data_IF_326464247497
#
_entry.id   IF_326464247497
#
_cell.length_a   1.000
_cell.length_b   1.000
_cell.length_c   1.000
_cell.angle_alpha   90.00
_cell.angle_beta   90.00
_cell.angle_gamma   90.00
#
_symmetry.space_group_name_H-M   'P 1'
#
loop_
_entity.id
_entity.type
_entity.pdbx_description
1 polymer ?
#
# COMPACT_ATOMS: atom_id res chain seq x y z
N UNK A 1 -0.64 13.64 -5.02
CA UNK A 1 -1.53 15.00 -4.38
C UNK A 1 -0.46 15.94 -3.65
N UNK A 2 0.57 15.65 -2.74
CA UNK A 2 1.11 16.60 -1.88
C UNK A 2 1.92 17.53 -2.53
N UNK A 3 2.55 16.62 -3.56
CA UNK A 3 3.63 17.85 -4.20
C UNK A 3 3.54 18.71 -5.06
N UNK A 4 1.91 18.45 -6.04
CA UNK A 4 1.02 19.71 -6.43
C UNK A 4 0.40 20.50 -5.24
N UNK A 5 -0.07 19.91 -4.71
CA UNK A 5 -0.25 21.30 -3.24
C UNK A 5 0.97 22.25 -2.40
N UNK A 6 1.88 21.40 -2.73
CA UNK A 6 2.96 22.47 -2.03
C UNK A 6 3.51 23.20 -3.28
N UNK A 7 3.30 22.96 -4.43
CA UNK A 7 3.57 24.03 -5.77
C UNK A 7 2.34 24.98 -5.69
N UNK A 8 1.34 24.39 -5.74
CA UNK A 8 0.35 25.63 -5.51
C UNK A 8 0.47 26.76 -4.03
N UNK A 9 0.49 25.96 -3.13
CA UNK A 9 1.09 26.59 -2.03
C UNK A 9 2.18 28.08 -2.32
N UNK A 10 2.82 27.73 -3.02
CA UNK A 10 3.99 28.75 -3.44
C UNK A 10 3.69 29.68 -4.34
N UNK A 11 2.68 29.16 -5.55
CA UNK A 11 2.08 29.79 -6.51
C UNK A 11 1.42 30.82 -5.68
N UNK A 12 0.05 30.24 -5.20
CA UNK A 12 -0.70 31.37 -4.47
C UNK A 12 0.08 32.14 -3.27
N UNK A 13 1.24 32.08 -2.90
CA UNK A 13 1.56 32.88 -1.69
C UNK A 13 2.00 34.07 -2.99
N UNK A 14 2.78 33.55 -3.80
CA UNK A 14 3.53 34.93 -4.88
C UNK A 14 2.10 36.00 -5.52
N UNK A 15 1.24 34.79 -5.58
CA UNK A 15 -0.06 35.86 -6.53
C UNK A 15 -0.62 36.66 -5.64
N UNK A 16 -0.84 36.12 -4.39
CA UNK A 16 -1.46 37.00 -3.18
C UNK A 16 -0.16 38.26 -3.26
N UNK A 17 1.12 38.14 -2.81
CA UNK A 17 1.31 39.60 -2.98
C UNK A 17 1.86 40.13 -4.18
N UNK A 18 1.50 39.79 -5.25
CA UNK A 18 0.69 40.38 -6.80
C UNK A 18 -0.03 41.03 -6.50
N UNK A 19 -1.61 40.66 -6.20
CA UNK A 19 -2.67 41.41 -5.58
C UNK A 19 -3.00 42.45 -4.47
N UNK A 20 -2.23 42.47 -3.99
CA UNK A 20 -1.66 43.23 -2.83
C UNK A 20 -0.62 44.37 -3.61
N UNK A 21 0.19 44.20 -3.96
CA UNK A 21 0.91 45.52 -4.98
C UNK A 21 0.06 46.38 -6.35
N UNK A 22 -0.75 45.44 -6.60
CA UNK A 22 -1.67 45.71 -7.71
C UNK A 22 -2.51 46.79 -6.15
N UNK A 23 -3.34 46.15 -5.68
CA UNK A 23 -4.15 47.08 -4.98
C UNK A 23 -3.78 48.51 -4.38
N UNK A 24 -2.37 48.52 -4.13
CA UNK A 24 -1.69 49.41 -3.08
C UNK A 24 -0.88 50.53 -4.31
N UNK A 25 -0.88 50.19 -5.74
CA UNK A 25 0.03 51.07 -6.90
C UNK A 25 -1.08 51.67 -7.45
N UNK A 26 -2.47 51.59 -7.19
CA UNK A 26 -3.80 52.07 -7.97
C UNK A 26 -3.87 51.95 -9.37
N UNK A 27 -2.45 51.74 -10.28
CA UNK A 27 -2.64 51.78 -11.58
C UNK A 27 -1.88 50.84 -12.17
N UNK A 28 -2.91 49.12 -12.65
CA UNK A 28 -1.86 48.47 -13.09
C UNK A 28 -1.29 48.77 -14.69
N UNK A 29 0.05 48.43 -15.07
CA UNK A 29 0.63 48.53 -16.28
C UNK A 29 -0.34 47.55 -17.43
N UNK A 30 -0.54 48.21 -18.22
CA UNK A 30 -0.97 47.42 -19.70
C UNK A 30 -0.47 45.90 -19.42
N UNK A 31 -1.30 45.02 -19.43
CA UNK A 31 -0.70 43.73 -19.84
C UNK A 31 -0.47 42.90 -18.11
N UNK A 32 -0.48 43.23 -17.25
CA UNK A 32 -0.16 42.72 -16.24
C UNK A 32 -1.25 42.09 -15.65
N UNK A 33 -2.38 42.46 -15.84
CA UNK A 33 -3.67 42.38 -15.35
C UNK A 33 -4.09 40.79 -15.59
N UNK A 34 -3.43 41.28 -17.01
CA UNK A 34 -3.66 39.91 -17.99
C UNK A 34 -3.18 38.93 -17.54
N UNK A 35 -2.12 38.14 -17.32
CA UNK A 35 -0.87 37.56 -16.86
C UNK A 35 -1.23 37.01 -15.47
N UNK A 36 -1.60 37.81 -14.75
CA UNK A 36 -2.14 37.59 -13.32
C UNK A 36 -3.40 36.93 -13.20
N UNK A 37 -4.49 37.11 -14.42
CA UNK A 37 -5.87 36.81 -14.48
C UNK A 37 -5.29 35.11 -15.05
N UNK A 38 -4.51 34.70 -15.71
CA UNK A 38 -4.24 34.08 -16.53
C UNK A 38 -3.46 33.07 -15.39
N UNK A 39 -2.62 33.26 -14.63
CA UNK A 39 -2.00 32.66 -13.21
C UNK A 39 -2.85 32.06 -12.28
N UNK A 40 -3.86 32.80 -11.98
CA UNK A 40 -4.80 33.03 -10.86
C UNK A 40 -5.79 31.55 -11.78
N UNK A 41 -6.21 32.22 -13.47
CA UNK A 41 -7.23 30.46 -13.67
C UNK A 41 -6.20 29.02 -14.03
N UNK A 42 -4.93 29.07 -13.79
CA UNK A 42 -4.06 28.06 -13.98
C UNK A 42 -4.02 27.31 -12.50
N UNK A 43 -3.57 28.46 -11.31
CA UNK A 43 -4.64 27.95 -9.74
C UNK A 43 -5.33 27.58 -9.62
N UNK A 44 -6.39 27.75 -9.83
CA UNK A 44 -7.72 27.56 -10.06
C UNK A 44 -7.57 26.06 -10.65
N UNK A 45 -6.92 26.08 -11.75
CA UNK A 45 -7.31 24.41 -12.35
C UNK A 45 -6.79 23.46 -11.74
N UNK A 46 -5.67 23.48 -11.41
CA UNK A 46 -4.60 22.65 -10.14
C UNK A 46 -5.19 22.63 -9.20
N UNK A 47 -6.11 23.56 -8.18
CA UNK A 47 -7.07 23.07 -7.19
C UNK A 47 -7.65 21.86 -7.14
N UNK A 48 -8.47 22.64 -8.17
CA UNK A 48 -9.48 21.44 -8.87
C UNK A 48 -9.39 20.03 -9.54
N UNK A 49 -8.30 19.74 -9.97
CA UNK A 49 -7.62 18.76 -10.17
C UNK A 49 -7.24 17.70 -8.93
N UNK A 50 -6.57 18.60 -7.88
CA UNK A 50 -5.98 18.41 -6.37
C UNK A 50 -7.19 17.58 -5.91
N UNK A 51 -8.49 18.33 -5.93
CA UNK A 51 -9.72 18.15 -5.40
C UNK A 51 -10.70 17.33 -6.07
N UNK A 52 -10.22 16.72 -7.30
CA UNK A 52 -10.38 15.42 -8.17
C UNK A 52 -10.17 13.97 -7.59
N UNK A 53 -8.68 14.53 -7.58
CA UNK A 53 -7.75 13.69 -7.11
C UNK A 53 -8.46 12.97 -6.10
N UNK A 54 -8.52 14.24 -5.00
CA UNK A 54 -8.98 14.02 -3.70
C UNK A 54 -10.33 13.01 -3.61
N UNK A 55 -11.43 13.69 -3.83
CA UNK A 55 -12.93 12.38 -4.35
C UNK A 55 -12.31 11.32 -5.04
N UNK A 56 -11.86 10.94 -6.28
CA UNK A 56 -11.42 9.40 -6.49
C UNK A 56 -10.93 8.65 -5.16
N UNK A 57 -9.61 9.10 -4.56
CA UNK A 57 -9.20 8.56 -3.32
C UNK A 57 -10.08 8.19 -2.13
N UNK A 58 -10.93 8.97 -1.59
CA UNK A 58 -12.23 9.02 -0.77
C UNK A 58 -12.90 8.11 -1.40
N UNK A 59 -13.40 8.32 -2.45
CA UNK A 59 -14.55 7.00 -3.36
C UNK A 59 -13.99 5.74 -2.76
N UNK A 60 -12.56 5.44 -3.19
CA UNK A 60 -12.14 4.32 -2.97
C UNK A 60 -11.53 3.46 -1.50
N UNK A 61 -11.31 4.77 -0.94
CA UNK A 61 -11.08 4.21 0.77
C UNK A 61 -12.68 4.15 1.12
N UNK A 62 -13.81 4.89 0.70
CA UNK A 62 -15.32 4.34 1.36
C UNK A 62 -15.29 3.07 1.01
N UNK A 63 -14.79 2.52 -0.38
CA UNK A 63 -15.38 1.42 -0.75
C UNK A 63 -14.63 0.11 -0.13
N UNK A 64 -13.20 0.36 0.03
CA UNK A 64 -12.62 -0.26 1.29
C UNK A 64 -13.36 -0.59 2.26
N UNK A 65 -13.57 0.55 3.08
CA UNK A 65 -14.13 0.37 4.46
C UNK A 65 -15.62 0.72 5.19
N UNK A 66 -16.50 -0.53 3.64
CA UNK A 66 -17.62 -0.92 3.57
C UNK A 66 -18.76 0.34 3.88
N UNK A 67 -18.26 1.18 3.04
CA UNK A 67 -19.31 2.07 2.83
C UNK A 67 -19.78 3.27 3.73
N UNK A 68 -18.54 3.41 5.05
CA UNK A 68 -18.19 3.91 5.49
C UNK A 68 -17.45 5.74 4.96
N UNK A 69 -18.58 6.49 5.69
CA UNK A 69 -17.80 8.12 4.90
C UNK A 69 -16.75 8.25 5.67
N UNK A 70 -15.67 9.02 5.40
CA UNK A 70 -14.63 10.02 5.94
C UNK A 70 -15.25 11.37 6.02
N UNK A 71 -15.66 11.38 7.29
CA UNK A 71 -15.64 13.26 7.21
C UNK A 71 -14.74 14.13 7.28
N UNK A 72 -13.75 13.80 7.54
CA UNK A 72 -12.38 14.34 7.51
C UNK A 72 -12.06 14.90 6.18
N UNK A 73 -12.17 14.25 5.19
CA UNK A 73 -11.99 13.70 3.47
C UNK A 73 -13.38 14.79 2.92
N UNK A 74 -14.29 14.80 3.25
CA UNK A 74 -15.01 15.56 3.17
C UNK A 74 -15.61 17.12 3.62
N UNK A 75 -14.83 17.11 4.61
CA UNK A 75 -14.69 18.38 4.96
C UNK A 75 -13.17 19.14 4.35
N UNK A 76 -12.14 18.39 4.13
CA UNK A 76 -10.85 19.53 3.18
C UNK A 76 -11.53 19.60 1.58
N UNK A 77 -12.22 18.52 1.19
CA UNK A 77 -12.82 18.70 -0.18
C UNK A 77 -13.98 20.44 -0.27
N UNK A 78 -14.71 21.01 0.68
CA UNK A 78 -15.10 21.50 1.04
C UNK A 78 -14.67 23.04 1.20
N UNK A 79 -13.05 22.67 2.13
CA UNK A 79 -12.11 23.37 2.30
C UNK A 79 -11.33 24.46 0.87
N UNK A 80 -11.34 22.71 0.43
CA UNK A 80 -10.80 23.58 -1.16
C UNK A 80 -11.73 23.82 -2.17
N UNK A 81 -12.94 23.64 -2.21
CA UNK A 81 -13.98 24.39 -2.98
C UNK A 81 -14.02 25.68 -2.63
N UNK A 82 -13.85 26.03 -1.16
CA UNK A 82 -13.90 27.09 -1.08
C UNK A 82 -13.02 28.43 -1.64
N UNK A 83 -11.42 27.57 -1.15
CA UNK A 83 -10.45 27.61 -1.89
C UNK A 83 -10.44 28.46 -3.19
N UNK A 84 -10.83 27.38 -4.31
CA UNK A 84 -10.97 27.72 -5.33
C UNK A 84 -11.99 28.88 -6.00
N UNK A 85 -13.14 29.03 -4.98
CA UNK A 85 -14.11 30.59 -5.51
C UNK A 85 -13.22 31.50 -4.75
N UNK A 86 -12.61 31.95 -4.03
CA UNK A 86 -11.35 32.41 -3.19
C UNK A 86 -10.08 32.72 -4.26
N UNK A 87 -9.75 31.97 -4.83
CA UNK A 87 -8.72 32.01 -5.94
C UNK A 87 -9.63 32.67 -7.31
N UNK A 88 -10.65 31.80 -7.70
CA UNK A 88 -11.38 32.40 -8.85
C UNK A 88 -11.78 34.45 -8.84
N UNK A 89 -12.46 34.43 -7.81
CA UNK A 89 -13.01 35.92 -7.28
C UNK A 89 -11.62 36.66 -6.91
N UNK A 90 -10.11 36.22 -7.15
CA UNK A 90 -9.25 37.23 -6.99
C UNK A 90 -8.86 37.43 -5.39
N UNK A 91 -9.81 37.25 -4.26
CA UNK A 91 -10.01 37.26 -3.13
C UNK A 91 -8.63 36.21 -1.65
N UNK A 92 -7.70 36.19 -2.76
CA UNK A 92 -6.42 35.71 -1.75
C UNK A 92 -6.53 36.35 -0.86
N UNK A 93 -6.76 35.78 0.63
CA UNK A 93 -6.11 36.27 1.96
C UNK A 93 -5.46 35.48 2.53
N UNK A 94 -5.39 35.84 3.60
CA UNK A 94 -3.86 35.19 4.85
C UNK A 94 -4.77 34.23 5.43
N UNK A 95 -6.33 34.05 5.83
CA UNK A 95 -7.08 33.00 6.12
C UNK A 95 -7.35 31.84 4.44
N UNK A 96 -7.04 32.65 3.43
CA UNK A 96 -6.48 31.38 2.28
C UNK A 96 -5.50 30.61 2.57
N UNK A 97 -4.34 31.78 2.97
CA UNK A 97 -3.74 30.40 2.72
C UNK A 97 -3.24 29.86 4.13
N UNK A 98 -3.63 30.18 5.09
CA UNK A 98 -4.22 28.77 6.33
C UNK A 98 -4.61 27.84 6.41
N UNK A 99 -5.47 28.30 5.81
CA UNK A 99 -6.73 26.79 5.28
C UNK A 99 -5.36 26.07 4.31
N UNK A 100 -5.22 26.03 3.11
CA UNK A 100 -4.03 25.70 2.21
C UNK A 100 -2.69 25.08 3.01
N UNK A 101 -2.74 25.53 4.07
CA UNK A 101 -1.70 25.23 4.58
C UNK A 101 -2.26 23.69 6.04
N UNK A 102 -3.21 23.99 6.28
CA UNK A 102 -4.10 22.78 6.84
C UNK A 102 -4.33 21.92 5.65
N UNK A 103 -5.07 22.01 4.58
CA UNK A 103 -5.07 20.91 3.70
C UNK A 103 -4.06 20.28 3.40
N UNK A 104 -3.05 20.60 3.17
CA UNK A 104 -0.96 19.96 3.52
C UNK A 104 -1.01 18.93 4.03
N UNK A 105 -1.58 19.91 5.31
CA UNK A 105 -1.00 18.94 6.45
C UNK A 105 -2.01 17.85 6.54
N UNK A 106 -3.02 17.83 6.47
CA UNK A 106 -4.41 16.78 6.22
C UNK A 106 -4.01 16.19 5.42
N UNK A 107 -3.77 16.28 4.30
CA UNK A 107 -3.25 15.20 2.80
C UNK A 107 -2.15 14.53 3.07
N UNK A 108 -0.94 14.97 4.17
CA UNK A 108 0.10 14.57 4.52
C UNK A 108 -0.02 13.04 5.45
N UNK A 109 -1.20 13.62 6.65
CA UNK A 109 -1.87 12.60 7.26
C UNK A 109 -2.78 11.22 6.41
N UNK A 110 -3.57 11.51 5.54
CA UNK A 110 -4.06 10.49 4.79
C UNK A 110 -3.05 9.56 4.04
N UNK A 111 -2.26 10.25 2.84
CA UNK A 111 -1.27 9.83 2.01
C UNK A 111 -0.38 8.46 3.45
N UNK A 112 -0.44 9.34 4.25
CA UNK A 112 0.46 7.90 5.58
C UNK A 112 -0.42 7.17 6.03
N UNK A 113 -1.85 7.10 6.37
CA UNK A 113 -2.52 6.30 6.99
C UNK A 113 -3.06 5.40 5.94
N UNK A 114 -2.92 5.66 4.19
CA UNK A 114 -3.38 4.86 3.30
C UNK A 114 -2.05 3.91 2.99
N UNK A 115 -0.80 4.48 3.12
CA UNK A 115 0.42 3.73 2.97
C UNK A 115 0.55 2.78 4.00
N UNK A 116 0.28 3.11 5.13
CA UNK A 116 0.41 2.03 6.69
C UNK A 116 -0.79 0.81 6.06
N UNK A 117 -1.82 1.02 5.81
CA UNK A 117 -3.27 -0.07 5.14
C UNK A 117 -2.55 -0.89 4.64
N UNK A 118 -2.04 -0.17 3.79
CA UNK A 118 -1.54 -1.05 1.97
C UNK A 118 -0.35 -2.14 2.80
N UNK A 119 0.42 -2.13 4.00
CA UNK A 119 1.38 -2.56 4.18
C UNK A 119 0.71 -3.54 4.79
N UNK A 120 -0.02 -3.00 6.03
CA UNK A 120 -0.66 -3.94 7.16
C UNK A 120 -1.41 -4.91 5.97
N UNK A 121 -1.80 -4.64 5.08
CA UNK A 121 -2.91 -5.65 4.09
C UNK A 121 -2.11 -6.56 3.95
N UNK A 122 -0.65 -5.99 3.20
CA UNK A 122 0.69 -7.04 2.41
C UNK A 122 0.68 -7.63 3.61
N UNK A 123 1.06 -7.91 4.87
CA UNK A 123 1.58 -8.17 5.87
C UNK A 123 0.76 -9.51 6.42
N UNK A 124 -0.67 -9.27 6.09
CA UNK A 124 -1.89 -10.06 6.78
C UNK A 124 -2.02 -11.00 5.58
N UNK A 125 -1.70 -10.74 4.07
CA UNK A 125 -1.98 -11.38 2.88
C UNK A 125 -0.72 -12.03 3.16
N UNK A 126 0.66 -12.40 3.50
CA UNK A 126 1.74 -13.06 4.09
C UNK A 126 1.59 -13.98 4.57
N UNK A 127 1.20 -13.91 5.68
CA UNK A 127 0.69 -14.86 6.60
C UNK A 127 -0.11 -16.55 6.04
N UNK A 128 1.11 -17.23 5.65
CA UNK A 128 0.82 -18.76 4.68
C UNK A 128 -0.20 -19.68 6.21
N UNK A 129 -0.87 -19.35 6.09
CA UNK A 129 -1.63 -20.56 7.06
C UNK A 129 -1.00 -22.22 7.06
N UNK A 130 0.12 -22.46 7.56
CA UNK A 130 0.73 -23.70 7.39
C UNK A 130 -1.11 -24.88 7.41
N UNK A 131 -0.91 -25.20 5.70
CA UNK A 131 -2.12 -26.26 5.89
C UNK A 131 -1.12 -27.14 5.66
N UNK A 132 -1.06 -28.25 7.03
CA UNK A 132 -0.73 -29.47 7.25
C UNK A 132 -0.89 -29.93 6.12
N UNK A 133 -0.35 -30.35 4.89
CA UNK A 133 -0.55 -30.72 3.69
C UNK A 133 -0.54 -32.53 4.41
N UNK A 134 -1.64 -32.76 4.76
CA UNK A 134 -1.88 -33.96 4.45
C UNK A 134 -1.09 -35.29 3.87
N UNK A 135 -0.25 -36.15 4.13
CA UNK A 135 0.98 -36.73 3.50
C UNK A 135 0.10 -37.53 2.26
N UNK A 136 0.55 -37.33 0.96
CA UNK A 136 -0.22 -37.71 -0.38
C UNK A 136 -0.60 -39.73 -0.12
N UNK A 137 -1.61 -39.93 -0.33
CA UNK A 137 -2.08 -41.58 -0.28
C UNK A 137 -0.71 -42.48 -0.57
N UNK A 138 -0.39 -42.22 -1.20
CA UNK A 138 1.14 -43.25 -1.68
C UNK A 138 2.00 -43.10 -0.88
N UNK A 139 2.30 -42.03 -0.08
CA UNK A 139 3.41 -42.39 0.94
C UNK A 139 2.81 -42.77 2.70
N UNK A 140 1.63 -42.63 2.36
CA UNK A 140 1.23 -43.18 3.46
C UNK A 140 0.74 -45.30 3.31
N UNK A 141 0.61 -45.71 1.87
CA UNK A 141 0.54 -47.11 1.60
C UNK A 141 2.00 -47.27 1.28
N UNK A 142 3.07 -46.65 1.04
CA UNK A 142 4.23 -46.88 1.56
C UNK A 142 4.89 -47.30 2.46
N UNK A 143 4.32 -46.04 3.58
CA UNK A 143 4.87 -46.62 4.80
C UNK A 143 4.09 -47.74 6.03
N UNK A 144 2.93 -47.95 5.41
CA UNK A 144 1.98 -49.52 5.37
C UNK A 144 2.69 -50.41 4.79
N UNK A 145 3.63 -50.75 3.89
CA UNK A 145 4.11 -52.04 3.09
C UNK A 145 5.73 -52.10 3.64
N UNK A 146 6.26 -51.01 3.99
CA UNK A 146 7.41 -51.00 4.95
C UNK A 146 7.58 -51.45 5.81
N UNK A 147 6.30 -50.86 6.85
CA UNK A 147 6.13 -51.60 8.16
C UNK A 147 5.69 -53.02 8.25
N UNK A 148 5.09 -53.44 7.25
CA UNK A 148 4.56 -54.77 6.92
C UNK A 148 6.01 -55.47 6.99
N UNK A 149 6.74 -54.99 5.96
CA UNK A 149 7.67 -56.23 5.34
C UNK A 149 8.77 -55.99 6.58
N UNK A 150 9.19 -55.23 7.37
CA UNK A 150 9.77 -54.87 8.56
C UNK A 150 9.23 -56.16 9.92
N UNK A 151 7.92 -56.10 9.67
CA UNK A 151 7.04 -56.87 10.61
C UNK A 151 8.12 -58.77 10.35
N UNK A 152 7.39 -58.73 8.84
CA UNK A 152 7.52 -60.09 8.11
C UNK A 152 9.61 -60.58 8.56
N UNK A 153 9.87 -59.74 8.52
CA UNK A 153 11.87 -59.76 8.53
C UNK A 153 11.82 -60.06 10.69
N UNK A 154 10.95 -59.35 11.29
CA UNK A 154 11.54 -59.68 12.98
C UNK A 154 10.87 -61.49 12.87
N UNK A 155 10.40 -62.34 12.02
CA UNK A 155 9.39 -62.97 12.43
C UNK A 155 10.08 -64.25 11.53
N UNK A 156 11.55 -64.11 10.91
CA UNK A 156 12.09 -65.03 10.36
C UNK A 156 13.25 -65.78 11.48
N UNK A 157 12.85 -67.13 11.85
CA UNK A 157 13.13 -67.76 12.18
C UNK A 157 14.99 -68.34 12.37
N UNK A 158 14.75 -68.67 13.99
CA UNK A 158 16.25 -68.49 13.87
C UNK A 158 17.33 -69.96 13.48
N UNK A 159 17.09 -69.94 12.63
CA UNK A 159 17.65 -71.35 11.26
C UNK A 159 19.13 -70.06 10.98
N UNK A 160 18.98 -69.37 10.29
CA UNK A 160 19.95 -68.52 9.40
C UNK A 160 21.39 -68.27 10.15
N UNK A 161 21.90 -68.69 10.06
CA UNK A 161 23.38 -68.46 10.72
C UNK A 161 24.22 -67.11 11.12
N UNK A 162 24.85 -66.61 12.05
CA UNK A 162 24.98 -65.24 12.50
C UNK A 162 25.79 -64.20 11.72
N UNK A 163 26.12 -64.60 10.38
CA UNK A 163 26.58 -64.06 9.34
C UNK A 163 25.54 -63.34 8.28
N UNK A 164 24.54 -64.66 8.29
CA UNK A 164 23.50 -63.91 7.39
C UNK A 164 22.61 -63.11 8.42
N UNK A 165 22.51 -63.20 9.15
CA UNK A 165 21.78 -62.24 10.10
C UNK A 165 22.08 -60.72 9.88
N UNK A 166 23.48 -60.47 10.38
CA UNK A 166 24.31 -59.13 10.15
C UNK A 166 24.52 -58.81 8.80
N UNK A 167 24.20 -59.63 7.63
CA UNK A 167 24.23 -58.86 6.84
C UNK A 167 22.90 -58.32 6.18
N UNK A 168 21.95 -59.27 6.74
CA UNK A 168 20.38 -58.60 6.55
C UNK A 168 20.26 -57.32 7.72
N UNK A 169 20.97 -57.21 8.30
CA UNK A 169 20.66 -56.58 9.25
C UNK A 169 21.78 -55.07 8.24
N UNK A 170 22.70 -54.99 8.07
CA UNK A 170 23.97 -54.33 7.29
C UNK A 170 22.70 -53.51 6.20
N UNK A 171 21.89 -54.83 5.49
CA UNK A 171 20.80 -54.12 4.81
C UNK A 171 19.71 -53.31 4.70
N UNK A 172 19.30 -53.68 5.79
CA UNK A 172 18.23 -52.69 6.11
C UNK A 172 18.32 -51.92 7.37
N UNK A 173 19.30 -51.78 7.84
CA UNK A 173 19.99 -50.49 8.97
C UNK A 173 21.03 -49.85 8.66
N UNK A 174 22.07 -50.55 7.50
CA UNK A 174 23.15 -49.87 7.06
C UNK A 174 23.13 -48.87 6.25
N UNK A 175 22.15 -49.24 4.68
CA UNK A 175 22.13 -48.62 3.90
C UNK A 175 20.76 -47.46 3.71
N UNK A 176 19.82 -47.56 4.51
CA UNK A 176 19.36 -46.96 4.49
C UNK A 176 19.49 -45.11 4.86
N UNK A 177 20.76 -44.75 5.28
CA UNK A 177 21.05 -43.13 5.23
C UNK A 177 22.66 -42.72 4.42
N UNK A 178 23.15 -43.97 3.27
CA UNK A 178 24.16 -42.84 2.45
C UNK A 178 24.14 -43.93 1.20
N UNK A 179 23.28 -43.37 0.58
CA UNK A 179 23.98 -43.64 -1.35
C UNK A 179 22.81 -43.59 -2.17
N UNK A 180 22.59 -42.63 -2.30
CA UNK A 180 21.52 -42.51 -3.38
C UNK A 180 21.77 -40.97 -3.94
N UNK A 181 22.79 -40.49 -4.02
CA UNK A 181 22.33 -38.87 -4.59
C UNK A 181 23.84 -38.13 -4.85
N UNK A 182 24.79 -38.81 -6.02
CA UNK A 182 26.15 -38.67 -6.38
C UNK A 182 26.16 -39.42 -7.61
N UNK A 183 25.46 -39.22 -8.74
CA UNK A 183 26.00 -39.36 -10.28
C UNK A 183 25.31 -38.12 -11.11
#
# INVERSE_FOLDING_TARGET
>A
MQQMQQALNKELERLQKELEKQKNNGNPKIGEGAKLNEQLAKAAAQQEMIRKMLKQAADEAKRASGGKANKKLEEMQRQMEQTEKEIVNKSISRQTMNRQADILTRLLEFEKAEKKQGEDNKRKSNEGKDKTKTPPKDLIEFEKLKNREMELFKQIPAVYSPFYKQKVNDYFYGNGSNKMWKS
#
